data_IF_724753244835
#
_entry.id   IF_724753244835
#
_cell.length_a   1.000
_cell.length_b   1.000
_cell.length_c   1.000
_cell.angle_alpha   90.00
_cell.angle_beta   90.00
_cell.angle_gamma   90.00
#
_symmetry.space_group_name_H-M   'P 1'
#
loop_
_entity.id
_entity.type
_entity.pdbx_description
1 polymer ?
#
# COMPACT_ATOMS: atom_id res chain seq x y z
N UNK A 1 -0.57 -45.34 20.62
CA UNK A 1 -0.11 -45.12 19.26
C UNK A 1 -0.90 -44.52 18.75
N UNK A 2 -0.63 -42.81 18.63
CA UNK A 2 -1.57 -41.38 17.87
C UNK A 2 -1.00 -41.77 16.68
N UNK A 3 -2.24 -41.71 15.57
CA UNK A 3 -2.06 -42.17 13.84
C UNK A 3 -1.62 -40.60 13.93
N UNK A 4 -0.60 -40.50 12.99
CA UNK A 4 -0.04 -39.46 12.25
C UNK A 4 -1.66 -38.54 11.32
N UNK A 5 -1.48 -37.63 11.71
CA UNK A 5 -2.38 -36.84 10.39
C UNK A 5 -2.38 -36.66 8.79
N UNK A 6 -3.20 -37.49 8.16
CA UNK A 6 -2.70 -37.64 6.22
C UNK A 6 -2.61 -35.82 6.28
N UNK A 7 -1.27 -36.24 5.12
CA UNK A 7 -0.68 -34.88 4.63
C UNK A 7 -2.28 -34.36 3.74
N UNK A 8 -2.82 -32.69 3.83
CA UNK A 8 -3.62 -32.15 3.03
C UNK A 8 -3.71 -31.88 1.31
N UNK A 9 -4.12 -32.87 0.69
CA UNK A 9 -3.73 -32.71 -0.51
C UNK A 9 -3.97 -31.53 -1.41
N UNK A 10 -4.53 -30.01 -0.91
CA UNK A 10 -4.41 -29.14 -1.37
C UNK A 10 -3.05 -28.38 -0.97
N UNK A 11 -2.40 -28.59 -0.41
CA UNK A 11 -0.89 -27.98 -0.01
C UNK A 11 0.03 -28.71 -1.18
N UNK A 12 1.12 -27.85 -1.01
CA UNK A 12 2.09 -28.18 -2.59
C UNK A 12 2.92 -29.32 -1.59
N UNK A 13 3.54 -30.30 -2.48
CA UNK A 13 4.12 -31.31 -1.71
C UNK A 13 5.56 -31.34 -1.37
N UNK A 14 6.40 -31.72 -0.09
CA UNK A 14 7.67 -31.47 0.72
C UNK A 14 8.70 -32.15 -0.29
N UNK A 15 9.30 -31.53 -0.81
CA UNK A 15 10.95 -31.77 -1.80
C UNK A 15 11.84 -31.41 -0.13
N UNK A 16 12.41 -32.48 -0.28
CA UNK A 16 13.62 -32.36 0.54
C UNK A 16 15.13 -32.14 -0.42
N UNK A 17 15.98 -31.49 -1.32
CA UNK A 17 17.03 -31.48 -1.95
C UNK A 17 17.69 -30.45 -1.59
N UNK A 18 18.49 -30.58 -1.01
CA UNK A 18 20.02 -30.21 -0.38
C UNK A 18 20.61 -30.87 -1.63
N UNK A 19 21.62 -29.82 -2.71
CA UNK A 19 22.53 -30.39 -3.05
C UNK A 19 23.29 -29.07 -3.76
N UNK A 20 24.38 -28.78 -3.23
CA UNK A 20 25.11 -27.74 -4.13
C UNK A 20 25.90 -28.32 -5.12
N UNK A 21 25.77 -27.59 -6.31
CA UNK A 21 26.49 -27.60 -7.37
C UNK A 21 26.34 -26.51 -8.47
N UNK A 22 27.59 -25.72 -8.21
CA UNK A 22 27.95 -24.47 -8.91
C UNK A 22 28.44 -24.71 -10.28
N UNK A 23 27.54 -24.38 -11.61
CA UNK A 23 28.08 -24.59 -12.90
C UNK A 23 28.65 -23.28 -12.87
N UNK A 24 30.29 -23.37 -13.12
CA UNK A 24 31.00 -22.53 -13.87
C UNK A 24 30.81 -22.32 -15.85
N UNK A 25 30.37 -20.89 -15.34
CA UNK A 25 30.45 -19.79 -16.55
C UNK A 25 31.27 -19.60 -17.30
N UNK A 26 32.22 -20.08 -18.15
CA UNK A 26 33.07 -19.86 -18.92
C UNK A 26 32.79 -18.31 -19.94
N UNK A 27 33.65 -16.94 -19.73
CA UNK A 27 33.11 -15.95 -20.26
C UNK A 27 34.60 -16.05 -21.27
N UNK A 28 34.04 -16.11 -22.72
CA UNK A 28 35.52 -15.67 -23.76
C UNK A 28 35.66 -13.82 -23.95
N UNK A 29 37.18 -13.59 -24.60
CA UNK A 29 37.10 -12.19 -24.14
C UNK A 29 36.90 -11.07 -24.99
N UNK A 30 36.41 -9.93 -24.68
CA UNK A 30 36.09 -8.73 -25.37
C UNK A 30 37.27 -8.51 -26.35
N UNK A 31 36.64 -8.10 -27.17
CA UNK A 31 36.83 -6.84 -28.43
C UNK A 31 36.40 -5.92 -28.11
N UNK A 32 37.48 -4.36 -28.47
CA UNK A 32 37.54 -3.18 -28.00
C UNK A 32 37.11 -2.40 -29.82
N UNK A 33 36.26 -1.26 -29.54
CA UNK A 33 36.23 -0.15 -30.49
C UNK A 33 35.46 0.79 -29.57
N UNK A 34 36.68 1.79 -29.90
CA UNK A 34 36.94 3.36 -29.41
C UNK A 34 36.05 4.32 -30.08
N UNK A 35 35.23 5.13 -29.45
CA UNK A 35 34.51 6.20 -29.74
C UNK A 35 34.06 7.35 -28.63
N UNK A 36 34.89 8.25 -28.36
CA UNK A 36 35.39 9.72 -28.03
C UNK A 36 34.13 10.21 -26.80
N UNK A 37 34.70 10.73 -25.72
CA UNK A 37 34.07 11.71 -25.07
C UNK A 37 32.96 12.82 -25.28
N UNK A 38 32.03 12.61 -24.06
CA UNK A 38 31.58 14.29 -23.15
C UNK A 38 32.17 13.91 -22.22
N UNK A 39 32.36 15.04 -21.45
CA UNK A 39 33.19 15.40 -19.94
C UNK A 39 32.24 15.70 -18.83
N UNK A 40 31.44 15.57 -17.66
CA UNK A 40 31.03 15.84 -16.84
C UNK A 40 30.95 15.29 -15.35
N UNK A 41 31.39 16.17 -14.20
CA UNK A 41 32.13 15.86 -13.20
C UNK A 41 30.85 14.92 -12.61
N UNK A 42 31.30 13.73 -12.45
CA UNK A 42 30.75 12.39 -11.38
C UNK A 42 31.18 13.12 -10.22
N UNK A 43 30.38 13.15 -9.21
CA UNK A 43 30.46 13.33 -7.34
C UNK A 43 30.49 11.88 -6.92
N UNK A 44 31.43 11.41 -6.47
CA UNK A 44 31.36 10.08 -5.98
C UNK A 44 30.39 9.50 -4.60
N UNK A 45 29.66 9.15 -4.46
CA UNK A 45 28.57 8.72 -3.67
C UNK A 45 28.67 7.10 -3.60
N UNK A 46 29.60 7.06 -2.57
CA UNK A 46 30.26 5.33 -2.22
C UNK A 46 28.49 4.92 -1.43
N UNK A 47 27.94 3.82 -2.89
CA UNK A 47 27.22 2.95 -2.60
C UNK A 47 27.77 2.30 -1.51
N UNK A 48 26.73 2.03 -0.37
CA UNK A 48 27.47 0.40 0.49
C UNK A 48 26.24 -0.56 -0.33
N UNK A 49 27.06 -1.48 -1.23
CA UNK A 49 26.17 -2.72 -1.59
C UNK A 49 25.61 -3.35 -0.26
N UNK A 50 24.16 -3.19 -0.11
CA UNK A 50 23.46 -4.33 0.69
C UNK A 50 22.83 -5.96 -0.67
N UNK A 51 24.16 -6.88 -0.48
CA UNK A 51 23.73 -8.13 -0.89
C UNK A 51 22.39 -8.76 -0.59
N UNK A 52 21.38 -8.59 -1.36
CA UNK A 52 20.24 -9.31 -0.88
C UNK A 52 19.83 -10.63 -1.39
N UNK A 53 20.13 -11.86 -0.48
CA UNK A 53 19.82 -12.44 -0.76
C UNK A 53 18.78 -13.26 -1.94
N UNK A 54 18.97 -13.89 -3.15
CA UNK A 54 17.74 -14.51 -3.56
C UNK A 54 18.20 -15.64 -3.32
N UNK A 55 16.85 -16.00 -1.92
CA UNK A 55 16.11 -17.28 -1.73
C UNK A 55 15.14 -16.73 -0.65
N UNK A 56 13.99 -18.23 -0.44
CA UNK A 56 12.84 -17.85 0.43
C UNK A 56 13.77 -18.63 1.65
N UNK A 57 13.62 -17.41 2.85
CA UNK A 57 14.17 -18.23 4.01
C UNK A 57 13.42 -19.56 4.33
N UNK A 58 14.05 -20.29 4.80
CA UNK A 58 12.99 -21.32 4.94
C UNK A 58 11.78 -21.24 6.37
N UNK A 59 12.26 -20.51 6.94
CA UNK A 59 11.66 -20.46 8.64
C UNK A 59 10.40 -19.69 8.08
N UNK A 60 9.95 -19.00 7.20
CA UNK A 60 8.92 -18.09 6.50
C UNK A 60 8.01 -18.79 6.48
N UNK A 61 8.22 -19.84 5.35
CA UNK A 61 7.29 -20.73 4.99
C UNK A 61 7.33 -21.94 5.59
N UNK A 62 8.06 -22.29 6.50
CA UNK A 62 7.79 -23.08 7.56
C UNK A 62 6.94 -22.70 8.82
N UNK A 63 6.79 -21.61 9.33
CA UNK A 63 6.25 -20.70 10.10
C UNK A 63 4.82 -20.50 9.57
N UNK A 64 4.49 -20.18 8.36
CA UNK A 64 3.42 -20.16 7.82
C UNK A 64 2.57 -21.29 7.72
N UNK A 65 2.82 -22.60 6.67
CA UNK A 65 2.15 -23.85 6.68
C UNK A 65 2.44 -24.35 7.91
N UNK A 66 3.27 -24.18 9.02
CA UNK A 66 2.96 -24.71 10.24
C UNK A 66 1.75 -24.03 11.09
N UNK A 67 1.18 -22.44 11.01
CA UNK A 67 0.27 -21.78 12.02
C UNK A 67 -1.39 -22.52 11.52
N UNK A 68 -0.68 -22.67 9.71
CA UNK A 68 -2.34 -23.18 8.75
C UNK A 68 -2.57 -24.31 9.51
N UNK A 69 -1.18 -25.35 9.21
CA UNK A 69 -1.60 -27.01 9.63
C UNK A 69 -1.77 -27.32 10.82
N UNK A 70 -0.97 -26.23 11.91
CA UNK A 70 -1.57 -26.48 13.42
C UNK A 70 -2.89 -27.35 13.92
N UNK A 71 -3.41 -26.56 13.20
CA UNK A 71 -5.13 -26.64 13.48
C UNK A 71 -5.93 -27.14 12.38
N UNK A 72 -5.87 -28.10 11.14
CA UNK A 72 -6.04 -27.75 9.79
C UNK A 72 -7.00 -27.01 9.35
N UNK A 73 -6.55 -25.95 9.21
CA UNK A 73 -7.39 -24.43 8.72
C UNK A 73 -6.95 -24.59 7.06
N UNK A 74 -8.01 -23.96 6.05
CA UNK A 74 -7.69 -23.73 4.76
C UNK A 74 -7.91 -22.34 4.83
N UNK A 75 -7.05 -21.83 3.95
CA UNK A 75 -7.29 -20.05 3.70
C UNK A 75 -8.28 -19.85 3.26
N UNK A 76 -9.20 -18.61 3.76
CA UNK A 76 -10.58 -17.95 3.68
C UNK A 76 -10.78 -17.21 2.33
N UNK A 77 -11.00 -17.83 1.15
CA UNK A 77 -11.37 -16.99 0.19
C UNK A 77 -12.21 -15.95 0.10
N UNK A 78 -13.46 -15.85 1.15
CA UNK A 78 -14.35 -14.87 1.76
C UNK A 78 -13.57 -13.53 1.89
N UNK A 79 -12.41 -13.66 2.63
CA UNK A 79 -11.39 -12.91 3.37
C UNK A 79 -10.28 -12.55 2.43
N UNK A 80 -10.19 -13.11 1.59
CA UNK A 80 -8.97 -12.61 0.80
C UNK A 80 -8.10 -12.64 1.25
N UNK A 81 -7.77 -14.17 1.83
CA UNK A 81 -6.44 -14.31 2.67
C UNK A 81 -5.21 -14.47 1.75
N UNK A 82 -4.02 -13.83 1.32
CA UNK A 82 -3.33 -14.67 0.88
C UNK A 82 -1.55 -14.11 1.31
N UNK A 83 -1.18 -15.40 2.00
CA UNK A 83 0.14 -15.22 3.04
C UNK A 83 1.22 -14.89 2.11
N UNK A 84 2.07 -14.76 2.54
CA UNK A 84 3.61 -14.03 1.62
C UNK A 84 4.11 -15.01 2.61
N UNK A 85 4.91 -15.36 1.05
CA UNK A 85 6.11 -16.92 1.60
C UNK A 85 7.02 -16.13 1.60
N UNK A 86 7.41 -15.09 1.32
CA UNK A 86 8.93 -14.49 1.40
C UNK A 86 9.78 -13.46 2.17
N UNK A 87 9.81 -14.16 2.94
CA UNK A 87 10.51 -12.69 3.77
C UNK A 87 11.25 -11.90 3.47
N UNK A 88 12.01 -11.99 2.50
CA UNK A 88 12.57 -10.96 1.39
C UNK A 88 12.01 -9.74 0.98
N UNK A 89 10.69 -9.58 1.18
CA UNK A 89 9.83 -8.83 0.12
C UNK A 89 8.89 -8.37 1.63
N UNK A 90 9.31 -9.27 2.73
CA UNK A 90 8.46 -8.17 4.21
C UNK A 90 9.42 -7.14 4.48
N UNK A 91 10.86 -7.83 4.45
CA UNK A 91 12.10 -6.82 4.80
C UNK A 91 12.11 -5.22 3.59
N UNK A 92 11.82 -6.09 2.46
CA UNK A 92 11.95 -4.85 1.04
C UNK A 92 10.48 -4.03 1.67
N UNK A 93 9.51 -4.41 2.25
CA UNK A 93 7.99 -3.77 2.39
C UNK A 93 8.04 -2.61 3.86
N UNK A 94 8.96 -2.79 4.41
CA UNK A 94 9.26 -2.26 5.53
C UNK A 94 10.29 -1.43 5.35
N UNK A 95 11.51 -1.42 4.64
CA UNK A 95 12.40 -0.94 3.71
C UNK A 95 11.87 0.37 3.13
N UNK A 96 10.79 -0.27 2.33
CA UNK A 96 9.79 0.95 1.49
C UNK A 96 9.55 1.81 2.17
N UNK A 97 9.15 1.84 3.45
CA UNK A 97 8.45 2.73 4.67
C UNK A 97 9.88 3.35 5.27
N UNK A 98 10.85 3.46 5.33
CA UNK A 98 11.90 3.67 5.83
C UNK A 98 11.40 3.40 7.33
N UNK A 99 11.46 1.79 7.84
CA UNK A 99 10.66 1.58 9.32
C UNK A 99 12.21 1.71 10.19
N UNK A 100 11.87 2.49 11.31
CA UNK A 100 13.24 2.55 12.15
C UNK A 100 13.35 2.20 13.59
N UNK A 101 13.59 1.92 14.40
CA UNK A 101 13.72 1.71 15.88
C UNK A 101 13.21 3.46 16.68
N UNK A 102 12.06 2.81 17.27
CA UNK A 102 11.23 3.71 17.68
C UNK A 102 9.85 4.40 17.18
N UNK A 103 9.51 3.47 15.69
CA UNK A 103 8.66 3.97 14.60
C UNK A 103 7.34 3.29 15.41
N UNK A 104 6.38 4.08 14.92
CA UNK A 104 4.70 2.79 15.92
C UNK A 104 4.35 3.08 14.08
N UNK A 105 3.53 1.47 14.54
CA UNK A 105 3.59 0.92 12.80
C UNK A 105 2.17 0.47 12.74
N UNK A 106 1.03 1.03 11.79
CA UNK A 106 0.14 0.36 11.69
C UNK A 106 0.03 -0.53 10.94
N UNK A 107 -0.49 -2.10 11.17
CA UNK A 107 -0.16 -3.65 10.08
C UNK A 107 -1.94 -3.97 10.00
N UNK A 108 -2.47 -3.90 8.71
CA UNK A 108 -3.91 -4.26 8.43
C UNK A 108 -3.47 -5.48 8.19
N UNK A 109 -4.72 -6.46 8.71
CA UNK A 109 -4.06 -8.27 7.66
C UNK A 109 -2.87 -8.48 8.45
N UNK A 110 -2.55 -8.99 9.70
CA UNK A 110 -1.00 -9.43 10.04
C UNK A 110 -1.27 -10.85 9.53
N UNK A 111 -2.25 -11.56 9.35
CA UNK A 111 -2.42 -13.02 9.15
C UNK A 111 -1.64 -13.86 9.88
N UNK A 112 -0.91 -14.37 9.47
CA UNK A 112 0.34 -15.25 10.44
C UNK A 112 1.46 -14.57 11.28
N UNK A 113 1.67 -12.93 10.66
CA UNK A 113 2.47 -12.29 11.75
C UNK A 113 3.97 -12.33 11.08
N UNK A 114 4.48 -12.61 9.95
CA UNK A 114 4.75 -12.76 8.77
C UNK A 114 5.74 -11.18 8.69
N UNK A 115 5.00 -10.57 8.61
CA UNK A 115 5.49 -9.02 8.36
C UNK A 115 5.29 -8.34 9.79
N UNK A 116 4.73 -8.39 9.91
CA UNK A 116 4.79 -8.73 11.86
C UNK A 116 6.20 -8.54 12.48
N UNK A 117 6.61 -10.32 12.22
CA UNK A 117 8.11 -10.05 12.99
C UNK A 117 9.55 -8.96 12.04
N UNK A 118 8.88 -8.76 10.80
CA UNK A 118 9.83 -7.77 10.77
C UNK A 118 10.04 -6.55 10.62
N UNK A 119 8.53 -5.82 11.17
CA UNK A 119 8.26 -4.63 12.03
C UNK A 119 8.90 -4.19 12.95
N UNK A 120 8.73 -5.78 14.36
CA UNK A 120 8.99 -5.65 15.62
C UNK A 120 10.78 -5.84 15.75
N UNK A 121 11.24 -6.90 14.70
CA UNK A 121 12.84 -6.81 14.43
C UNK A 121 13.40 -5.48 14.08
N UNK A 122 12.94 -4.92 13.26
CA UNK A 122 13.45 -3.06 12.85
C UNK A 122 13.07 -2.48 13.99
N UNK A 123 12.67 -2.99 15.24
CA UNK A 123 12.54 -2.06 16.43
C UNK A 123 11.55 -1.34 16.62
N UNK A 124 10.68 -1.49 15.69
CA UNK A 124 8.66 -0.70 16.02
C UNK A 124 7.96 -1.21 16.70
N UNK A 125 7.21 -0.32 17.21
CA UNK A 125 5.78 -0.30 17.95
C UNK A 125 4.60 -1.24 17.27
N UNK A 126 4.37 -1.85 17.11
CA UNK A 126 3.15 -2.41 15.90
C UNK A 126 1.54 -1.81 16.19
N UNK A 127 0.84 -1.50 16.25
CA UNK A 127 -0.84 -1.76 16.04
C UNK A 127 -1.11 -2.61 14.86
N UNK A 128 -1.27 -3.81 15.03
CA UNK A 128 -2.25 -4.87 14.19
C UNK A 128 -3.87 -4.73 14.13
N UNK A 129 -4.32 -4.48 12.94
CA UNK A 129 -5.62 -4.89 13.20
C UNK A 129 -6.24 -5.89 12.42
N UNK A 130 -6.47 -7.03 12.97
CA UNK A 130 -6.94 -8.67 12.26
C UNK A 130 -8.69 -8.84 12.63
N UNK A 131 -9.12 -8.81 11.39
CA UNK A 131 -10.53 -9.55 11.37
C UNK A 131 -10.86 -10.82 11.44
N UNK A 132 -9.85 -11.80 11.17
CA UNK A 132 -10.09 -13.14 11.72
C UNK A 132 -10.01 -13.50 13.07
N UNK A 133 -10.56 -13.50 13.86
CA UNK A 133 -10.59 -13.96 15.08
C UNK A 133 -9.26 -14.85 15.75
N UNK A 134 -9.23 -16.08 15.02
CA UNK A 134 -8.34 -16.93 14.77
C UNK A 134 -7.02 -16.35 14.85
N UNK A 135 -6.85 -15.68 13.45
CA UNK A 135 -5.04 -14.99 13.06
C UNK A 135 -4.74 -13.73 14.32
N UNK A 136 -5.87 -13.06 14.69
CA UNK A 136 -5.38 -12.38 15.56
C UNK A 136 -5.09 -12.87 16.82
N UNK A 137 -5.53 -13.97 17.68
CA UNK A 137 -4.99 -14.64 18.26
C UNK A 137 -3.84 -15.53 18.14
N UNK A 138 -3.88 -16.02 17.36
CA UNK A 138 -2.71 -16.93 16.82
C UNK A 138 -0.95 -15.72 16.80
N UNK A 139 -1.75 -14.36 15.87
CA UNK A 139 -0.70 -13.25 16.14
C UNK A 139 -0.09 -13.33 17.66
N UNK A 140 -1.28 -12.33 18.28
CA UNK A 140 -0.89 -12.14 20.04
C UNK A 140 -0.24 -13.23 20.57
N UNK A 141 -0.33 -14.54 20.99
CA UNK A 141 0.08 -15.79 20.98
C UNK A 141 1.70 -15.88 20.86
N UNK A 142 1.57 -15.47 19.07
CA UNK A 142 3.23 -15.99 18.45
C UNK A 142 4.37 -14.52 19.36
N UNK A 143 3.70 -13.25 19.45
CA UNK A 143 4.25 -12.31 19.89
C UNK A 143 4.40 -12.15 21.92
N UNK A 144 3.71 -12.70 22.41
CA UNK A 144 2.82 -12.45 23.61
C UNK A 144 4.36 -12.08 24.69
N UNK A 145 5.61 -12.84 24.43
CA UNK A 145 7.39 -11.88 24.78
C UNK A 145 7.80 -10.94 24.41
N UNK A 146 6.92 -9.92 23.93
CA UNK A 146 7.26 -8.77 23.50
C UNK A 146 6.19 -7.57 24.01
N UNK A 147 6.45 -6.57 24.38
CA UNK A 147 5.06 -5.11 24.43
C UNK A 147 5.48 -4.49 23.44
N UNK A 148 5.97 -4.56 22.22
CA UNK A 148 6.22 -3.99 21.44
C UNK A 148 4.86 -4.33 20.17
N UNK A 149 4.22 -5.35 20.64
CA UNK A 149 2.80 -5.35 19.74
C UNK A 149 1.75 -5.42 20.26
N UNK A 150 0.16 -4.70 19.40
CA UNK A 150 -0.63 -5.07 20.29
C UNK A 150 -1.79 -5.16 18.76
N UNK A 151 -2.40 -6.24 18.89
CA UNK A 151 -3.63 -7.27 18.53
C UNK A 151 -5.00 -6.41 18.64
N UNK A 152 -5.18 -5.79 17.54
CA UNK A 152 -7.25 -5.57 17.56
C UNK A 152 -7.81 -6.84 16.62
N UNK A 153 -8.75 -7.50 17.40
CA UNK A 153 -9.25 -7.96 16.49
C UNK A 153 -11.03 -7.36 16.16
N UNK A 154 -10.66 -6.85 14.82
CA UNK A 154 -11.39 -5.98 14.41
C UNK A 154 -11.35 -6.15 12.97
N UNK A 155 -13.01 -5.63 12.46
CA UNK A 155 -12.99 -5.13 11.06
C UNK A 155 -12.24 -4.19 10.59
N UNK A 156 -11.53 -3.28 9.83
CA UNK A 156 -10.71 -2.56 9.85
C UNK A 156 -11.54 -1.20 9.30
N UNK A 157 -12.50 -1.91 8.31
CA UNK A 157 -13.25 -1.27 7.28
C UNK A 157 -14.43 -0.52 8.05
N UNK A 158 -14.72 -0.86 9.53
CA UNK A 158 -15.63 -0.37 10.82
C UNK A 158 -15.29 0.24 11.94
N UNK A 159 -13.43 -0.13 12.11
CA UNK A 159 -12.57 0.21 13.30
C UNK A 159 -12.60 1.56 13.17
N UNK A 160 -12.38 2.49 14.58
CA UNK A 160 -12.22 4.10 14.58
C UNK A 160 -10.24 3.63 14.83
N UNK A 161 -9.98 3.58 13.81
CA UNK A 161 -8.49 3.53 13.54
C UNK A 161 -7.81 4.46 14.53
N UNK A 162 -8.37 5.82 13.90
CA UNK A 162 -7.80 6.96 14.79
C UNK A 162 -8.00 7.13 15.81
N UNK A 163 -9.22 6.54 16.46
CA UNK A 163 -8.83 7.07 17.89
C UNK A 163 -8.17 5.45 19.09
N UNK A 164 -7.99 4.47 18.70
CA UNK A 164 -6.73 3.62 18.76
C UNK A 164 -5.24 3.76 18.47
N UNK A 165 -5.01 4.69 17.39
CA UNK A 165 -4.03 5.11 16.81
C UNK A 165 -3.97 6.57 18.18
N UNK A 166 -4.50 7.34 17.91
CA UNK A 166 -4.26 8.81 19.30
C UNK A 166 -3.72 7.75 20.78
N UNK A 167 -4.62 6.84 20.99
CA UNK A 167 -4.62 5.99 22.23
C UNK A 167 -3.20 5.62 22.62
N UNK A 168 -2.57 4.83 21.43
CA UNK A 168 -1.03 4.21 21.49
C UNK A 168 -0.40 5.31 21.70
N UNK A 169 -0.15 6.27 20.60
CA UNK A 169 0.68 7.33 20.37
C UNK A 169 0.60 8.03 21.99
N UNK A 170 -0.40 8.25 22.85
CA UNK A 170 -0.30 8.92 23.86
C UNK A 170 0.26 8.44 25.29
N UNK A 171 0.36 6.93 24.77
CA UNK A 171 0.79 5.82 26.13
C UNK A 171 2.59 6.07 25.57
N UNK A 172 2.45 5.86 24.69
CA UNK A 172 4.08 6.02 24.08
C UNK A 172 4.95 7.32 24.61
N UNK A 173 4.04 8.72 24.30
CA UNK A 173 4.46 9.82 24.25
C UNK A 173 5.14 9.99 26.28
N UNK A 174 4.14 9.35 26.78
CA UNK A 174 4.29 9.42 28.43
C UNK A 174 5.77 8.83 28.75
N UNK A 175 5.51 7.92 27.99
CA UNK A 175 7.12 6.97 28.58
C UNK A 175 8.49 7.53 27.00
N UNK A 176 8.29 8.25 26.31
CA UNK A 176 9.50 8.29 25.18
C UNK A 176 9.09 9.72 24.34
N UNK A 177 9.90 10.88 24.56
CA UNK A 177 10.08 12.38 24.67
C UNK A 177 10.09 12.27 23.00
N UNK A 178 9.58 11.54 22.11
CA UNK A 178 9.50 11.29 20.46
C UNK A 178 7.57 11.61 19.91
N UNK A 179 7.40 12.88 19.33
CA UNK A 179 6.67 12.85 18.16
C UNK A 179 7.20 13.20 17.07
N UNK A 180 7.18 11.59 16.58
CA UNK A 180 6.72 11.28 15.15
C UNK A 180 5.73 10.33 15.01
N UNK A 181 5.10 11.32 13.35
CA UNK A 181 3.75 10.62 12.62
C UNK A 181 4.42 8.80 12.69
N UNK A 182 3.02 8.01 12.73
CA UNK A 182 2.99 6.89 12.66
C UNK A 182 3.58 6.52 11.29
N UNK A 183 3.53 5.13 10.72
CA UNK A 183 3.91 5.11 9.23
C UNK A 183 2.32 3.77 9.25
N UNK A 184 1.96 3.38 8.09
CA UNK A 184 1.23 2.12 7.73
C UNK A 184 2.02 1.22 6.99
N UNK A 185 2.24 0.42 7.01
CA UNK A 185 3.23 -0.87 6.33
C UNK A 185 1.65 -2.27 6.43
N UNK A 186 1.53 -2.85 5.29
CA UNK A 186 0.81 -3.95 5.28
C UNK A 186 0.62 -4.27 4.13
N UNK A 187 0.61 -5.92 4.68
CA UNK A 187 0.15 -6.57 3.25
C UNK A 187 -1.54 -6.67 3.13
N UNK A 188 -2.28 -5.90 2.42
CA UNK A 188 -3.77 -5.83 2.66
C UNK A 188 -4.45 -6.81 1.85
N UNK A 189 -5.54 -7.01 2.40
CA UNK A 189 -6.99 -8.21 1.43
C UNK A 189 -7.51 -7.30 -0.14
N UNK A 190 -7.19 -8.04 -0.87
CA UNK A 190 -6.92 -7.30 -2.30
C UNK A 190 -8.65 -6.58 -2.30
N UNK A 191 -9.55 -7.37 -1.31
CA UNK A 191 -11.41 -6.79 -1.70
C UNK A 191 -11.39 -5.59 -1.04
N UNK A 192 -10.65 -5.27 -0.02
CA UNK A 192 -10.81 -3.79 0.73
C UNK A 192 -9.93 -2.91 0.64
N UNK A 193 -8.84 -2.87 -0.65
CA UNK A 193 -8.04 -1.84 -0.74
C UNK A 193 -8.72 -0.28 -0.74
N UNK A 194 -9.52 -0.09 -1.91
CA UNK A 194 -10.27 1.07 -1.89
C UNK A 194 -10.79 1.85 -0.52
N UNK A 195 -11.32 0.88 0.42
CA UNK A 195 -12.09 1.59 1.70
C UNK A 195 -10.43 2.15 2.16
N UNK A 196 -9.62 0.88 2.58
CA UNK A 196 -8.64 1.38 2.96
C UNK A 196 -7.52 2.87 2.91
N UNK A 197 -7.71 2.85 1.88
CA UNK A 197 -7.36 3.90 1.26
C UNK A 197 -7.75 5.01 1.30
N UNK A 198 -9.12 5.19 1.13
CA UNK A 198 -10.16 6.15 1.83
C UNK A 198 -9.73 6.78 3.07
N UNK A 199 -10.18 5.38 3.61
CA UNK A 199 -10.17 5.77 5.00
C UNK A 199 -8.51 6.63 5.38
N UNK A 200 -7.27 5.88 5.35
CA UNK A 200 -6.08 6.55 6.20
C UNK A 200 -5.42 7.59 5.15
N UNK A 201 -5.22 7.37 3.90
CA UNK A 201 -4.98 8.94 3.18
C UNK A 201 -5.61 10.56 3.70
N UNK A 202 -6.63 10.67 4.25
CA UNK A 202 -6.95 11.79 5.25
C UNK A 202 -6.59 11.84 6.13
N UNK A 203 -5.32 11.05 6.81
CA UNK A 203 -5.17 10.98 8.30
C UNK A 203 -3.77 11.46 8.18
N UNK A 204 -3.40 12.74 7.91
CA UNK A 204 -2.14 12.98 7.61
C UNK A 204 -1.62 13.61 8.54
N UNK A 205 -2.12 14.14 9.94
CA UNK A 205 -1.78 14.36 11.14
C UNK A 205 -1.36 13.06 11.55
N UNK A 206 -1.83 12.07 11.77
CA UNK A 206 -1.55 10.52 12.54
C UNK A 206 -0.46 9.50 11.80
N UNK A 207 -0.62 9.39 9.89
CA UNK A 207 0.50 8.89 9.66
C UNK A 207 1.67 10.13 8.74
N UNK A 208 2.68 9.56 8.32
CA UNK A 208 3.72 10.33 7.42
C UNK A 208 3.65 9.53 5.99
N UNK A 209 3.19 8.24 6.08
CA UNK A 209 3.54 7.26 4.87
C UNK A 209 2.65 6.30 5.49
N UNK A 210 2.16 6.10 3.98
CA UNK A 210 1.29 4.76 3.89
C UNK A 210 1.96 3.61 3.13
N UNK A 211 2.31 2.06 3.07
CA UNK A 211 3.17 1.48 2.10
C UNK A 211 1.94 0.42 2.17
N UNK A 212 1.55 0.17 0.81
CA UNK A 212 0.95 -0.96 0.89
C UNK A 212 1.09 -1.99 -0.16
N UNK A 213 1.23 -3.43 -0.18
CA UNK A 213 1.29 -4.14 -0.77
C UNK A 213 -0.41 -4.63 -1.74
N UNK A 214 -0.58 -4.27 -2.83
CA UNK A 214 -2.06 -4.13 -3.69
C UNK A 214 -1.41 -5.54 -4.63
N UNK A 215 -2.83 -5.60 -4.97
CA UNK A 215 -2.53 -5.97 -7.08
C UNK A 215 -2.11 -5.19 -7.60
N UNK A 216 -1.61 -5.60 -8.61
CA UNK A 216 -0.92 -5.01 -9.55
C UNK A 216 -1.47 -3.48 -10.56
N UNK A 217 -2.55 -4.35 -10.97
CA UNK A 217 -3.72 -3.33 -11.66
C UNK A 217 -4.18 -2.78 -10.90
N UNK A 218 -4.65 -2.49 -9.38
CA UNK A 218 -5.03 -1.25 -8.39
C UNK A 218 -3.63 -0.74 -8.01
N UNK A 219 -2.54 -1.25 -7.64
CA UNK A 219 -1.40 -0.35 -7.83
C UNK A 219 -1.18 0.80 -8.89
N UNK A 220 -1.13 -0.09 -10.06
CA UNK A 220 -0.91 0.78 -11.09
C UNK A 220 -1.85 2.02 -11.25
N UNK A 221 -2.85 1.58 -10.93
CA UNK A 221 -4.61 2.81 -11.32
C UNK A 221 -4.37 4.26 -10.21
N UNK A 222 -3.85 3.58 -8.97
CA UNK A 222 -3.63 4.37 -8.20
C UNK A 222 -2.56 5.12 -8.32
N UNK A 223 -1.40 4.92 -9.03
CA UNK A 223 0.11 6.20 -8.87
C UNK A 223 0.04 6.87 -9.91
N UNK A 224 -1.01 6.20 -11.14
CA UNK A 224 -1.53 6.71 -12.50
C UNK A 224 -1.75 8.34 -12.60
N UNK A 225 -0.87 8.76 -13.08
CA UNK A 225 -0.95 10.75 -13.33
C UNK A 225 -1.19 11.28 -14.80
N UNK A 226 -1.07 10.00 -15.42
CA UNK A 226 -1.22 10.44 -16.91
C UNK A 226 -2.95 10.49 -17.33
N UNK A 227 -3.23 11.78 -17.52
CA UNK A 227 -4.55 12.14 -18.19
C UNK A 227 -4.93 11.93 -18.94
N UNK A 228 -6.26 11.78 -19.80
CA UNK A 228 -6.81 11.32 -20.99
C UNK A 228 -6.65 9.85 -20.48
N UNK A 229 -6.28 8.55 -20.06
CA UNK A 229 -5.94 7.29 -19.69
C UNK A 229 -7.48 7.08 -19.11
N UNK A 230 -7.79 6.04 -19.71
CA UNK A 230 -9.39 5.02 -19.40
C UNK A 230 -9.39 4.70 -18.12
N UNK A 231 -8.35 4.46 -17.06
CA UNK A 231 -7.68 4.30 -15.74
C UNK A 231 -8.39 5.08 -15.06
N UNK A 232 -7.78 6.46 -15.33
CA UNK A 232 -7.86 7.68 -14.34
C UNK A 232 -9.70 7.95 -14.09
N UNK A 233 -9.38 7.89 -12.77
CA UNK A 233 -10.89 8.26 -11.69
C UNK A 233 -10.64 8.92 -10.67
N UNK A 234 -12.11 9.03 -10.03
CA UNK A 234 -12.59 9.90 -9.19
C UNK A 234 -11.48 9.23 -7.60
N UNK A 235 -10.69 8.05 -7.43
CA UNK A 235 -9.92 7.44 -6.72
C UNK A 235 -8.33 8.28 -6.79
N UNK A 236 -8.23 8.64 -8.21
CA UNK A 236 -7.07 9.60 -8.66
C UNK A 236 -6.74 10.71 -7.92
N UNK A 237 -8.11 11.36 -8.04
CA UNK A 237 -7.80 12.79 -7.84
C UNK A 237 -7.77 12.94 -6.33
N UNK A 238 -8.26 11.84 -5.58
CA UNK A 238 -9.07 11.57 -3.91
C UNK A 238 -7.31 11.29 -3.52
N UNK A 239 -6.43 10.31 -4.11
CA UNK A 239 -4.99 10.04 -4.02
C UNK A 239 -3.95 11.01 -3.77
N UNK A 240 -4.06 12.10 -5.11
CA UNK A 240 -3.47 13.00 -5.14
C UNK A 240 -3.62 14.07 -4.45
N UNK A 241 -4.53 14.25 -3.82
CA UNK A 241 -5.37 15.40 -3.02
C UNK A 241 -4.60 15.45 -1.60
N UNK A 242 -4.78 13.88 -1.18
CA UNK A 242 -4.26 13.74 -0.39
C UNK A 242 -2.65 12.97 0.51
N UNK A 243 -2.11 13.02 -0.81
CA UNK A 243 -0.84 12.16 -0.79
C UNK A 243 0.04 12.38 -2.07
N UNK A 244 1.29 11.92 -2.21
CA UNK A 244 2.03 11.65 -3.09
C UNK A 244 2.30 9.88 -3.29
N UNK A 245 1.95 9.50 -4.80
CA UNK A 245 1.55 7.56 -4.78
C UNK A 245 2.75 7.66 -5.43
N UNK A 246 3.89 7.16 -4.97
CA UNK A 246 4.96 6.22 -5.64
C UNK A 246 4.88 4.88 -5.97
N UNK A 247 4.90 4.34 -6.86
CA UNK A 247 5.40 2.92 -7.13
C UNK A 247 6.78 2.07 -6.74
N UNK A 248 6.83 1.66 -6.18
CA UNK A 248 8.19 1.23 -5.59
C UNK A 248 8.83 -0.48 -6.07
N UNK A 249 7.88 -1.05 -6.04
CA UNK A 249 8.29 -2.21 -6.82
C UNK A 249 7.35 -3.26 -7.19
N UNK A 250 7.18 -4.48 -8.17
CA UNK A 250 6.49 -5.68 -8.42
C UNK A 250 6.73 -6.56 -7.71
N UNK A 251 5.75 -7.67 -7.07
CA UNK A 251 5.78 -8.50 -6.22
C UNK A 251 4.72 -9.92 -7.30
N UNK A 252 5.25 -10.67 -7.62
CA UNK A 252 5.10 -11.96 -8.57
C UNK A 252 4.22 -12.76 -7.54
N UNK A 253 3.21 -13.20 -7.97
CA UNK A 253 1.81 -13.99 -6.97
C UNK A 253 2.29 -15.10 -7.00
N UNK A 254 3.59 -15.76 -7.39
CA UNK A 254 4.18 -17.07 -6.96
C UNK A 254 4.84 -16.83 -5.58
N UNK A 255 4.91 -15.83 -4.87
CA UNK A 255 5.62 -15.57 -3.64
C UNK A 255 4.22 -15.51 -2.36
N UNK A 256 3.10 -16.06 -3.06
CA UNK A 256 1.42 -16.12 -1.95
C UNK A 256 1.19 -17.54 -2.13
N UNK A 257 0.80 -17.71 -0.79
CA UNK A 257 -0.72 -19.12 -0.32
C UNK A 257 -1.78 -18.33 -0.12
N UNK A 258 -2.72 -19.01 -0.62
CA UNK A 258 -2.92 -19.63 -1.69
C UNK A 258 -2.60 -18.59 -2.64
N UNK A 259 -1.95 -19.02 -4.49
CA UNK A 259 -1.09 -18.27 -5.16
C UNK A 259 -2.73 -17.08 -5.35
N UNK A 260 -2.54 -15.72 -5.59
CA UNK A 260 -3.67 -14.82 -6.19
C UNK A 260 -3.74 -15.51 -7.80
N UNK A 261 -5.02 -14.53 -8.72
CA UNK A 261 -4.92 -15.06 -9.82
C UNK A 261 -3.97 -13.99 -10.69
N UNK A 262 -3.38 -12.55 -9.93
CA UNK A 262 -2.79 -12.00 -10.64
C UNK A 262 -1.69 -11.40 -9.68
N UNK A 263 -0.02 -10.67 -10.09
CA UNK A 263 1.01 -10.37 -9.62
C UNK A 263 0.33 -9.47 -8.41
N UNK A 264 1.06 -8.67 -7.56
CA UNK A 264 0.81 -7.76 -6.53
C UNK A 264 1.91 -6.67 -7.22
N UNK A 265 2.12 -5.59 -6.49
CA UNK A 265 2.80 -4.40 -6.05
C UNK A 265 2.68 -3.69 -5.12
N UNK A 266 3.99 -2.72 -4.64
CA UNK A 266 4.32 -2.14 -3.50
C UNK A 266 3.77 -0.57 -4.07
N UNK A 267 3.22 0.16 -3.09
CA UNK A 267 2.96 1.24 -3.40
C UNK A 267 2.93 1.82 -2.27
N UNK A 268 3.60 3.60 -2.10
CA UNK A 268 3.65 4.46 -1.13
C UNK A 268 2.89 5.39 -1.37
N UNK A 269 2.44 5.45 -0.43
CA UNK A 269 1.24 7.07 -0.14
C UNK A 269 2.19 7.88 0.82
N UNK A 270 3.11 8.77 0.38
CA UNK A 270 3.39 9.94 1.58
C UNK A 270 2.30 11.20 1.74
N UNK A 271 2.13 11.12 2.74
CA UNK A 271 0.52 11.76 3.13
C UNK A 271 1.03 13.39 3.21
N UNK A 272 0.16 13.89 2.64
CA UNK A 272 -0.03 15.89 2.68
C UNK A 272 -0.38 15.56 4.40
N UNK A 273 0.33 17.01 5.21
CA UNK A 273 -0.59 17.82 6.25
C UNK A 273 -1.99 18.47 5.43
N UNK A 274 -2.75 18.58 6.90
CA UNK A 274 -3.85 19.31 6.58
C UNK A 274 -3.56 20.81 5.79
N UNK A 275 -2.65 21.67 5.77
CA UNK A 275 -2.00 22.60 5.73
C UNK A 275 -1.46 22.86 4.33
N UNK A 276 -1.12 21.11 3.87
CA UNK A 276 -0.30 21.24 2.67
C UNK A 276 -1.14 20.66 1.41
N UNK A 277 -2.92 20.72 1.74
CA UNK A 277 -3.80 20.30 0.85
C UNK A 277 -3.96 20.88 -0.34
N UNK A 278 -4.78 21.27 -1.46
CA UNK A 278 -5.27 21.98 -2.45
C UNK A 278 -6.20 22.68 -1.37
N UNK A 279 -6.23 23.79 -1.99
CA UNK A 279 -7.42 25.05 -1.66
C UNK A 279 -8.77 25.18 -2.04
N UNK A 280 -9.32 24.38 -1.23
CA UNK A 280 -10.78 23.99 -1.73
C UNK A 280 -11.78 25.03 -0.57
N UNK A 281 -12.75 25.60 -0.73
CA UNK A 281 -13.95 26.01 0.09
C UNK A 281 -14.61 25.22 0.61
N UNK A 282 -14.41 23.56 0.94
CA UNK A 282 -14.91 22.83 1.23
C UNK A 282 -14.67 21.21 0.15
N UNK A 283 -13.60 20.15 1.38
CA UNK A 283 -13.27 19.02 0.80
C UNK A 283 -14.27 18.06 0.40
N UNK A 284 -15.13 18.26 1.23
CA UNK A 284 -16.73 17.46 0.82
C UNK A 284 -17.46 17.52 -0.16
N UNK A 285 -17.75 19.06 -0.70
CA UNK A 285 -17.80 19.62 -1.56
C UNK A 285 -17.43 18.95 -2.95
N UNK A 286 -15.55 19.31 -2.70
CA UNK A 286 -15.01 19.07 -3.72
C UNK A 286 -15.32 17.55 -4.22
N UNK A 287 -14.86 16.54 -3.07
CA UNK A 287 -15.22 15.17 -3.59
C UNK A 287 -16.62 14.77 -4.28
N UNK A 288 -17.59 15.21 -3.19
CA UNK A 288 -18.98 15.17 -4.02
C UNK A 288 -19.06 15.49 -5.73
N UNK A 289 -18.04 17.38 -5.76
CA UNK A 289 -18.52 17.30 -6.90
C UNK A 289 -17.29 16.84 -7.93
N UNK A 290 -16.57 16.09 -7.70
CA UNK A 290 -15.44 14.83 -8.38
C UNK A 290 -16.42 14.18 -8.87
N UNK A 291 -17.02 13.27 -7.61
CA UNK A 291 -17.78 11.88 -7.96
C UNK A 291 -18.87 12.23 -9.24
N UNK A 292 -19.27 13.20 -8.81
CA UNK A 292 -20.58 13.92 -9.85
C UNK A 292 -19.75 13.70 -11.47
N UNK A 293 -18.57 14.69 -11.31
CA UNK A 293 -18.02 14.82 -12.78
C UNK A 293 -18.16 13.29 -13.81
N UNK A 294 -17.77 12.37 -13.19
CA UNK A 294 -17.08 10.69 -13.32
C UNK A 294 -18.49 10.00 -13.47
N UNK A 295 -20.22 10.61 -12.49
CA UNK A 295 -21.09 9.83 -12.97
C UNK A 295 -21.76 9.96 -14.56
N UNK A 296 -20.80 9.09 -15.60
CA UNK A 296 -21.36 8.81 -16.74
C UNK A 296 -20.12 8.53 -17.99
N UNK A 297 -20.27 7.51 -18.20
CA UNK A 297 -18.90 7.29 -19.20
C UNK A 297 -19.44 8.12 -20.18
N UNK A 298 -17.99 9.10 -20.71
CA UNK A 298 -17.85 9.40 -21.77
C UNK A 298 -18.59 11.21 -21.89
N UNK A 299 -19.73 11.33 -20.90
CA UNK A 299 -19.77 12.85 -20.58
C UNK A 299 -19.38 13.90 -20.58
N UNK A 300 -19.53 15.14 -20.94
CA UNK A 300 -18.91 16.53 -20.81
C UNK A 300 -19.29 17.03 -19.52
N UNK A 301 -18.33 17.68 -18.79
CA UNK A 301 -18.37 17.82 -17.13
C UNK A 301 -19.62 19.04 -17.54
N UNK A 302 -19.88 19.88 -18.24
CA UNK A 302 -21.62 20.58 -18.23
C UNK A 302 -22.23 20.02 -18.33
N UNK A 303 -22.84 18.38 -18.71
CA UNK A 303 -23.47 18.00 -18.60
C UNK A 303 -23.71 16.50 -17.68
N UNK A 304 -22.64 16.50 -16.75
CA UNK A 304 -22.60 15.97 -15.70
C UNK A 304 -22.53 16.50 -13.82
N UNK A 305 -22.49 17.44 -14.52
CA UNK A 305 -22.36 19.03 -13.48
C UNK A 305 -23.58 19.59 -13.33
N UNK A 306 -24.84 19.61 -14.02
CA UNK A 306 -25.89 20.17 -14.42
C UNK A 306 -26.74 20.13 -12.93
N UNK A 307 -26.59 19.58 -11.68
CA UNK A 307 -27.38 19.67 -10.88
C UNK A 307 -26.65 20.69 -9.77
N UNK A 308 -25.55 20.83 -9.91
CA UNK A 308 -24.65 22.13 -9.29
C UNK A 308 -24.76 23.64 -9.77
N UNK A 309 -24.27 23.45 -11.16
CA UNK A 309 -24.67 24.78 -11.85
C UNK A 309 -25.16 24.87 -13.22
N UNK A 310 -25.77 25.78 -14.15
CA UNK A 310 -25.96 25.85 -15.29
C UNK A 310 -24.88 24.95 -16.18
N UNK A 311 -25.41 24.01 -17.65
CA UNK A 311 -24.36 24.47 -18.49
C UNK A 311 -23.73 24.83 -18.81
N UNK A 312 -24.00 26.23 -18.81
CA UNK A 312 -23.52 28.15 -19.56
C UNK A 312 -22.38 28.39 -18.75
N UNK A 313 -22.65 28.02 -16.87
CA UNK A 313 -21.82 28.60 -15.83
C UNK A 313 -20.37 27.65 -15.76
N UNK A 314 -20.52 25.82 -15.89
CA UNK A 314 -19.45 25.36 -16.33
C UNK A 314 -19.18 25.64 -17.43
N UNK A 315 -19.08 26.02 -18.49
CA UNK A 315 -18.43 26.22 -19.77
C UNK A 315 -17.42 27.35 -19.77
N UNK A 316 -18.34 28.52 -19.15
CA UNK A 316 -17.44 29.64 -18.40
C UNK A 316 -16.76 29.53 -17.62
N UNK A 317 -17.04 28.42 -16.69
CA UNK A 317 -15.58 28.37 -15.85
C UNK A 317 -14.72 27.75 -16.18
N UNK A 318 -14.73 26.40 -17.00
CA UNK A 318 -13.40 25.67 -17.84
C UNK A 318 -12.53 26.82 -18.72
N UNK A 319 -13.63 27.29 -19.04
CA UNK A 319 -12.63 28.80 -19.96
C UNK A 319 -11.77 29.45 -18.85
N UNK A 320 -12.44 30.09 -17.94
CA UNK A 320 -11.72 30.62 -16.96
C UNK A 320 -10.50 30.13 -16.37
N UNK A 321 -10.49 28.37 -16.25
CA UNK A 321 -9.52 27.93 -16.36
C UNK A 321 -8.92 27.18 -17.05
N UNK A 322 -8.76 27.81 -18.20
CA UNK A 322 -8.05 27.61 -19.60
C UNK A 322 -8.19 26.28 -20.21
N UNK A 323 -9.61 25.31 -19.94
CA UNK A 323 -10.31 24.36 -20.77
C UNK A 323 -11.12 24.31 -21.34
N UNK A 324 -11.34 23.44 -22.22
CA UNK A 324 -12.40 23.11 -23.58
C UNK A 324 -13.74 23.03 -22.63
N UNK A 325 -15.11 23.95 -23.27
CA UNK A 325 -16.44 23.50 -22.57
C UNK A 325 -16.72 22.19 -22.97
N UNK A 326 -16.02 21.56 -23.96
CA UNK A 326 -16.14 20.26 -24.12
C UNK A 326 -15.57 19.37 -23.19
N UNK A 327 -14.60 19.64 -22.38
CA UNK A 327 -13.74 18.50 -21.49
C UNK A 327 -14.43 17.74 -20.74
N UNK A 328 -13.55 16.36 -20.94
CA UNK A 328 -14.37 15.15 -20.00
C UNK A 328 -14.13 15.26 -18.50
N UNK A 329 -13.80 14.39 -17.32
CA UNK A 329 -13.32 14.52 -16.12
C UNK A 329 -11.59 14.06 -16.16
N UNK A 330 -11.96 12.97 -17.45
CA UNK A 330 -10.78 12.09 -16.88
C UNK A 330 -9.15 12.92 -17.68
N UNK A 331 -9.82 14.35 -18.46
CA UNK A 331 -9.22 15.31 -19.01
C UNK A 331 -8.25 16.61 -18.22
N UNK A 332 -8.81 16.15 -17.16
CA UNK A 332 -8.69 17.02 -16.05
C UNK A 332 -7.53 17.02 -14.88
N UNK A 333 -6.38 17.85 -14.86
CA UNK A 333 -5.58 17.23 -13.15
C UNK A 333 -6.28 17.66 -12.16
N UNK A 334 -5.67 17.61 -10.90
CA UNK A 334 -5.94 18.06 -9.78
C UNK A 334 -6.18 19.17 -9.85
N UNK A 335 -5.26 20.47 -9.96
CA UNK A 335 -4.95 21.10 -10.40
C UNK A 335 -6.43 22.08 -10.82
N UNK A 336 -6.64 21.77 -11.87
CA UNK A 336 -8.05 22.05 -12.65
C UNK A 336 -9.25 21.69 -12.13
N UNK A 337 -9.40 20.58 -11.40
CA UNK A 337 -10.54 20.58 -10.66
C UNK A 337 -10.87 21.30 -9.13
N UNK A 338 -9.40 21.94 -8.64
CA UNK A 338 -9.86 22.62 -7.51
C UNK A 338 -10.36 24.06 -8.31
N UNK A 339 -9.40 24.44 -9.19
CA UNK A 339 -9.93 25.96 -10.14
C UNK A 339 -11.72 25.72 -10.40
N UNK A 340 -11.75 24.71 -10.85
CA UNK A 340 -13.16 24.43 -11.46
C UNK A 340 -14.67 24.32 -10.17
N UNK A 341 -13.61 23.70 -9.26
CA UNK A 341 -14.64 23.88 -7.73
C UNK A 341 -14.93 25.28 -7.39
N UNK A 342 -13.88 25.95 -7.23
CA UNK A 342 -13.75 27.24 -6.69
C UNK A 342 -14.59 27.82 -7.82
N UNK A 343 -14.56 28.17 -8.66
CA UNK A 343 -15.72 28.67 -9.42
C UNK A 343 -17.06 28.42 -9.58
N UNK A 344 -17.11 27.57 -9.17
CA UNK A 344 -18.74 26.86 -9.44
C UNK A 344 -19.51 26.62 -7.87
N UNK A 345 -18.51 26.22 -7.09
CA UNK A 345 -19.14 26.12 -5.69
C UNK A 345 -19.59 28.02 -5.29
N UNK A 346 -19.96 28.40 -5.48
CA UNK A 346 -20.08 29.43 -4.50
C UNK A 346 -20.36 29.55 -3.04
N UNK A 347 -19.92 30.13 -2.18
CA UNK A 347 -20.49 29.74 -0.73
C UNK A 347 -21.45 30.17 -0.19
#
# INVERSE_FOLDING_TARGET
>A
MAASPLPNPFLPPFSPTSSTQSPNFYFPPSTSVVGSRWATPFVSCSAASVRVGEGVNPDDYHSTIRALNSKGRVPRKSLGQHYMLNSSINEQLAAAANVKEGDVVLEIGPGTGSLTNVLINSGATVLAVEKDSYMAGLVDERFANTNRLKVLNEDFVKCNVSSHMMSLLKSIELSEARSQPAKVVSNIPFNISTDIIKQLLPMGDIFSEVVLLLQEEAALRLVETSLRTSEYRPINVFVNFYSDPELKFKVPRTNFFPQPNVDAAVVSFKLKRAADYPAVSSTKSFFSMVNSAFNGKRKMLRKSLQHICTSLEIEKALEDSSLLPTSRPEELSLDDFVKLHNLIVKH
#
